data_IF_666439243493
#
_entry.id   IF_666439243493
#
_cell.length_a   1.000
_cell.length_b   1.000
_cell.length_c   1.000
_cell.angle_alpha   90.00
_cell.angle_beta   90.00
_cell.angle_gamma   90.00
#
_symmetry.space_group_name_H-M   'P 1'
#
loop_
_entity.id
_entity.type
_entity.pdbx_description
1 polymer ?
#
# COMPACT_ATOMS: atom_id res chain seq x y z
N UNK A 1 44.77 17.73 24.98
CA UNK A 1 45.18 16.69 23.69
C UNK A 1 43.93 15.40 23.62
N UNK A 2 44.04 14.69 24.25
CA UNK A 2 42.92 13.26 24.62
C UNK A 2 41.81 13.56 24.67
N UNK A 3 41.14 14.98 25.11
CA UNK A 3 39.37 15.28 25.09
C UNK A 3 39.23 15.61 23.38
N UNK A 4 40.51 16.24 23.19
CA UNK A 4 39.56 16.74 21.74
C UNK A 4 39.40 15.63 20.47
N UNK A 5 40.30 14.74 20.92
CA UNK A 5 40.10 13.55 20.05
C UNK A 5 39.03 12.72 20.18
N UNK A 6 38.69 12.55 21.43
CA UNK A 6 37.38 11.89 21.50
C UNK A 6 36.21 12.33 20.96
N UNK A 7 35.90 13.86 21.25
CA UNK A 7 34.92 14.73 20.85
C UNK A 7 34.73 14.55 19.12
N UNK A 8 35.80 14.76 18.23
CA UNK A 8 36.05 14.19 16.68
C UNK A 8 35.16 12.76 16.53
N UNK A 9 35.54 11.99 17.59
CA UNK A 9 35.73 10.87 17.35
C UNK A 9 33.83 10.38 17.24
N UNK A 10 33.71 10.83 18.11
CA UNK A 10 31.79 10.75 18.46
C UNK A 10 30.83 11.97 17.23
N UNK A 11 31.53 12.40 16.79
CA UNK A 11 31.29 13.67 15.67
C UNK A 11 31.21 12.45 13.92
N UNK A 12 32.14 12.02 13.72
CA UNK A 12 32.60 11.25 12.86
C UNK A 12 31.39 10.01 12.90
N UNK A 13 30.58 9.43 13.80
CA UNK A 13 29.93 8.53 14.20
C UNK A 13 28.72 8.94 14.04
N UNK A 14 28.28 10.10 14.24
CA UNK A 14 27.09 10.51 13.94
C UNK A 14 26.75 10.65 12.75
N UNK A 15 27.76 11.43 11.79
CA UNK A 15 27.43 11.26 10.10
C UNK A 15 27.43 9.59 9.31
N UNK A 16 28.42 8.85 9.83
CA UNK A 16 28.14 7.33 9.69
C UNK A 16 26.80 6.77 9.71
N UNK A 17 25.90 7.23 10.64
CA UNK A 17 25.08 6.36 10.96
C UNK A 17 23.87 7.21 10.03
N UNK A 18 24.21 8.18 9.20
CA UNK A 18 22.67 9.14 8.64
C UNK A 18 22.29 8.59 7.25
N UNK A 19 22.76 7.85 7.09
CA UNK A 19 22.54 7.22 5.28
C UNK A 19 21.57 5.84 5.49
N UNK A 20 20.42 6.63 6.10
CA UNK A 20 19.32 5.74 6.27
C UNK A 20 18.71 5.80 4.81
N UNK A 21 18.78 5.62 3.66
CA UNK A 21 18.18 5.72 2.83
C UNK A 21 16.63 5.26 2.66
N UNK A 22 15.89 6.23 3.17
CA UNK A 22 14.24 5.65 3.00
C UNK A 22 13.87 5.45 1.87
N UNK A 23 13.51 3.50 1.60
CA UNK A 23 13.33 3.49 0.07
C UNK A 23 11.59 3.78 0.39
N UNK A 24 10.58 4.12 -0.42
CA UNK A 24 9.19 3.79 -0.48
C UNK A 24 9.38 2.66 -1.14
N UNK A 25 8.53 2.07 -0.87
CA UNK A 25 8.32 0.81 -0.90
C UNK A 25 6.91 1.06 -2.39
N UNK A 26 7.60 0.50 -3.26
CA UNK A 26 6.40 0.70 -4.56
C UNK A 26 5.34 -0.41 -4.29
N UNK A 27 4.33 0.10 -3.40
CA UNK A 27 3.16 -0.49 -3.34
C UNK A 27 2.04 -0.62 -4.74
N UNK A 28 2.16 -2.01 -4.96
CA UNK A 28 1.53 -2.97 -5.82
C UNK A 28 0.04 -2.50 -5.67
N UNK A 29 -0.44 -1.68 -6.06
CA UNK A 29 -2.30 -0.87 -5.75
C UNK A 29 -3.24 -2.16 -6.94
N UNK A 30 -4.29 -3.02 -6.60
CA UNK A 30 -5.31 -3.01 -7.36
C UNK A 30 -6.64 -2.34 -7.11
N UNK A 31 -7.12 -1.59 -7.90
CA UNK A 31 -8.14 -0.79 -7.75
C UNK A 31 -9.30 -1.78 -8.72
N UNK A 32 -10.47 -1.92 -8.31
CA UNK A 32 -11.26 -2.71 -8.89
C UNK A 32 -12.65 -1.72 -8.44
N UNK A 33 -12.78 -1.29 -9.97
CA UNK A 33 -14.49 -0.78 -10.44
C UNK A 33 -15.38 -1.96 -10.21
N UNK A 34 -16.60 -2.36 -10.01
CA UNK A 34 -17.26 -3.21 -9.64
C UNK A 34 -18.86 -2.74 -9.23
N UNK A 35 -20.00 -3.92 -9.77
CA UNK A 35 -21.42 -3.78 -8.91
C UNK A 35 -21.49 -4.90 -8.40
N UNK A 36 -21.07 -5.68 -7.61
CA UNK A 36 -20.91 -6.80 -6.78
C UNK A 36 -21.46 -6.09 -5.37
N UNK A 37 -22.81 -6.37 -5.48
CA UNK A 37 -23.24 -5.58 -4.13
C UNK A 37 -24.31 -6.28 -3.25
N UNK A 38 -24.59 -7.76 -3.74
CA UNK A 38 -24.94 -9.12 -2.87
C UNK A 38 -24.35 -9.65 -1.66
N UNK A 39 -24.39 -9.97 -0.95
CA UNK A 39 -24.34 -10.95 0.17
C UNK A 39 -23.18 -12.27 -0.27
N UNK A 40 -23.57 -12.81 -1.38
CA UNK A 40 -22.44 -14.05 -1.65
C UNK A 40 -21.52 -13.57 -2.77
N UNK A 41 -21.63 -12.16 -3.69
CA UNK A 41 -20.67 -11.65 -4.20
C UNK A 41 -19.44 -11.13 -3.31
N UNK A 42 -19.78 -10.24 -2.54
CA UNK A 42 -18.82 -9.99 -1.48
C UNK A 42 -18.55 -10.48 -0.87
N UNK A 43 -19.06 -11.83 -0.60
CA UNK A 43 -17.94 -13.28 0.05
C UNK A 43 -16.93 -13.59 -1.20
N UNK A 44 -17.33 -13.74 -2.23
CA UNK A 44 -16.41 -13.71 -3.17
C UNK A 44 -15.11 -12.76 -3.30
N UNK A 45 -15.81 -11.47 -3.53
CA UNK A 45 -15.19 -10.18 -3.53
C UNK A 45 -13.63 -10.44 -2.30
N UNK A 46 -14.03 -10.76 -0.97
CA UNK A 46 -13.79 -11.33 -0.14
C UNK A 46 -12.21 -12.33 -0.54
N UNK A 47 -12.79 -13.56 -0.79
CA UNK A 47 -11.46 -14.20 -1.33
C UNK A 47 -10.77 -13.52 -2.43
N UNK A 48 -11.00 -12.97 -3.25
CA UNK A 48 -9.94 -12.40 -3.89
C UNK A 48 -8.98 -11.18 -3.35
N UNK A 49 -9.82 -10.80 -2.61
CA UNK A 49 -8.86 -9.74 -1.75
C UNK A 49 -7.73 -10.19 -0.77
N UNK A 50 -8.10 -11.58 -0.67
CA UNK A 50 -7.24 -12.22 0.71
C UNK A 50 -6.22 -13.13 -0.44
N UNK A 51 -6.68 -13.19 -1.81
CA UNK A 51 -5.58 -14.06 -2.52
C UNK A 51 -4.76 -13.07 -2.83
N UNK A 52 -4.71 -11.94 -3.57
CA UNK A 52 -4.04 -10.39 -3.86
C UNK A 52 -3.30 -9.94 -2.74
N UNK A 53 -3.55 -9.84 -1.26
CA UNK A 53 -3.36 -9.71 -0.41
C UNK A 53 -2.03 -10.74 0.19
N UNK A 54 -2.42 -11.71 0.15
CA UNK A 54 -1.02 -12.73 0.51
C UNK A 54 0.02 -13.20 -1.17
N UNK A 55 -0.05 -11.97 -2.14
CA UNK A 55 0.94 -12.00 -3.37
C UNK A 55 1.24 -10.57 -3.04
N UNK A 56 0.78 -9.97 -1.50
CA UNK A 56 1.47 -8.23 -1.98
C UNK A 56 0.79 -6.83 -2.54
N UNK A 57 -0.13 -7.27 -2.89
CA UNK A 57 -0.86 -6.36 -3.66
C UNK A 57 -1.82 -5.43 -2.45
N UNK A 58 -1.87 -4.46 -2.62
CA UNK A 58 -2.39 -3.47 -2.03
C UNK A 58 -4.29 -3.69 -2.34
N UNK A 59 -5.17 -3.44 -1.80
CA UNK A 59 -6.80 -3.16 -2.17
C UNK A 59 -7.39 -1.97 -2.45
N UNK A 60 -8.02 -1.23 -3.25
CA UNK A 60 -8.43 -0.30 -3.51
C UNK A 60 -9.91 -0.59 -3.85
N UNK A 61 -11.25 -0.52 -3.24
CA UNK A 61 -12.59 -0.26 -3.59
C UNK A 61 -12.78 0.45 -4.12
N UNK A 62 -13.55 0.24 -5.51
CA UNK A 62 -14.33 1.21 -5.94
C UNK A 62 -15.64 0.87 -6.67
N UNK A 63 -16.74 0.90 -5.44
CA UNK A 63 -18.01 0.15 -5.76
C UNK A 63 -18.96 1.38 -6.47
N UNK A 64 -19.44 0.61 -7.37
CA UNK A 64 -20.47 1.75 -8.26
C UNK A 64 -21.48 0.93 -7.86
N UNK A 65 -22.65 1.89 -7.14
CA UNK A 65 -24.03 1.85 -6.21
C UNK A 65 -24.92 1.50 -7.65
N UNK A 66 -25.71 0.15 -7.47
CA UNK A 66 -26.83 -0.15 -8.73
C UNK A 66 -26.24 -1.63 -8.75
N UNK A 67 -26.74 -2.10 -7.98
CA UNK A 67 -26.78 -4.13 -7.91
C UNK A 67 -27.31 -4.72 -8.95
N UNK A 68 -27.01 -4.19 -10.51
CA UNK A 68 -27.78 -4.67 -11.73
C UNK A 68 -26.46 -4.28 -12.87
N UNK A 69 -25.97 -3.37 -13.02
CA UNK A 69 -25.01 -3.29 -13.46
C UNK A 69 -25.39 -1.33 -14.52
N UNK A 70 -26.70 -1.03 -14.10
CA UNK A 70 -27.10 -0.55 -15.02
C UNK A 70 -26.51 1.39 -14.63
N UNK A 71 -25.78 1.08 -13.05
CA UNK A 71 -25.10 2.94 -12.68
C UNK A 71 -23.61 2.33 -13.81
N UNK A 72 -23.07 1.33 -14.07
CA UNK A 72 -22.12 0.55 -14.92
C UNK A 72 -22.19 1.43 -16.16
N UNK A 73 -23.10 1.20 -16.79
CA UNK A 73 -23.25 1.43 -18.16
C UNK A 73 -23.38 2.86 -18.67
N UNK A 74 -23.52 3.75 -17.40
CA UNK A 74 -23.72 5.54 -17.72
C UNK A 74 -22.21 6.17 -18.04
N UNK A 75 -21.52 5.26 -17.42
CA UNK A 75 -19.76 6.14 -17.01
C UNK A 75 -19.28 6.06 -19.04
N UNK A 76 -19.64 7.34 -19.72
CA UNK A 76 -18.97 7.58 -20.99
C UNK A 76 -17.55 8.16 -20.79
#
# INVERSE_FOLDING_TARGET
MKRFLTTTAMIALALAGAHVSARAADVKEVQMLHWWTSGGEAAALNVLKQDLSKEGFAWKDVPVAGGGGDAAMTAL
#
